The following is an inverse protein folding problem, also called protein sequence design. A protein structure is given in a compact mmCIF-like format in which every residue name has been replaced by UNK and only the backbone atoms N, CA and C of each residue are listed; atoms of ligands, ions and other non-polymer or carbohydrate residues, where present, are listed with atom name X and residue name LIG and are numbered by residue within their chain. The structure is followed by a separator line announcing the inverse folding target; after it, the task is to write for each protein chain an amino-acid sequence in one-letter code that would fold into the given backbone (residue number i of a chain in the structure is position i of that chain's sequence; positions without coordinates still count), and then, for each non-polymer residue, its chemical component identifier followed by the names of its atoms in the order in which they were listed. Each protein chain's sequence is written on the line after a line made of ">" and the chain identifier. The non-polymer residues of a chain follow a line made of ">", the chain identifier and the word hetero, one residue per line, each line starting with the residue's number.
data_IF_649153027402
#
_entry.id   IF_649153027402
#
_cell.length_a   1.000
_cell.length_b   1.000
_cell.length_c   1.000
_cell.angle_alpha   90.00
_cell.angle_beta   90.00
_cell.angle_gamma   90.00
#
_symmetry.space_group_name_H-M   'P 1'
#
loop_
_entity.id
_entity.type
_entity.pdbx_description
1 polymer ?
#
# COMPACT_ATOMS: atom_id res chain seq x y z
N UNK A 1 9.10 26.18 -8.40
CA UNK A 1 7.71 25.29 -7.02
C UNK A 1 6.31 25.99 -6.71
N UNK A 2 6.17 27.29 -6.76
CA UNK A 2 4.51 28.28 -6.26
C UNK A 2 3.74 27.60 -7.07
N UNK A 3 3.44 27.02 -7.80
CA UNK A 3 2.33 26.22 -8.55
C UNK A 3 2.14 24.93 -8.46
N UNK A 4 3.10 23.89 -8.40
CA UNK A 4 3.49 22.23 -8.19
C UNK A 4 2.38 22.15 -7.38
N UNK A 5 1.87 22.81 -6.45
CA UNK A 5 1.02 22.12 -5.58
C UNK A 5 -0.39 22.30 -6.05
N UNK A 6 -0.61 23.20 -6.94
CA UNK A 6 -1.85 23.50 -7.77
C UNK A 6 -2.40 22.80 -8.77
N UNK A 7 -1.03 22.25 -9.36
CA UNK A 7 -1.21 21.53 -10.81
C UNK A 7 -1.62 20.30 -9.67
N UNK A 8 -0.64 19.32 -8.60
CA UNK A 8 -0.97 18.23 -8.51
C UNK A 8 -2.75 18.40 -7.93
N UNK A 9 -3.19 19.44 -6.88
CA UNK A 9 -4.49 19.51 -6.40
C UNK A 9 -5.15 19.21 -8.08
N UNK A 10 -5.31 19.83 -8.40
CA UNK A 10 -6.29 19.97 -10.05
C UNK A 10 -5.94 18.48 -10.68
N UNK A 11 -4.61 17.73 -10.84
CA UNK A 11 -4.98 16.36 -11.42
C UNK A 11 -5.46 15.73 -10.44
N UNK A 12 -5.32 15.49 -8.68
CA UNK A 12 -6.34 15.09 -7.88
C UNK A 12 -7.44 15.36 -7.66
N UNK A 13 -8.30 16.21 -8.12
CA UNK A 13 -9.43 16.80 -8.53
C UNK A 13 -10.24 15.98 -9.78
N UNK A 14 -9.42 15.86 -10.90
CA UNK A 14 -9.91 15.42 -12.26
C UNK A 14 -9.60 13.64 -11.87
N UNK A 15 -8.49 13.00 -11.12
CA UNK A 15 -8.70 11.65 -10.89
C UNK A 15 -9.99 11.26 -9.96
N UNK A 16 -10.42 12.07 -9.03
CA UNK A 16 -11.32 11.91 -7.81
C UNK A 16 -12.46 11.83 -8.72
N UNK A 17 -12.87 12.67 -9.77
CA UNK A 17 -14.51 13.12 -10.06
C UNK A 17 -14.17 11.53 -11.49
N UNK A 18 -13.23 10.87 -11.51
CA UNK A 18 -13.08 10.79 -12.73
C UNK A 18 -13.02 8.58 -12.31
N UNK A 19 -13.36 8.23 -10.64
CA UNK A 19 -13.78 7.23 -10.08
C UNK A 19 -14.46 6.54 -10.76
N UNK A 20 -13.54 5.48 -11.92
CA UNK A 20 -14.84 4.45 -12.46
C UNK A 20 -14.50 2.97 -11.89
N UNK A 21 -15.26 2.22 -11.50
CA UNK A 21 -15.35 1.03 -11.07
C UNK A 21 -14.85 0.00 -12.91
N UNK A 22 -13.78 -0.74 -12.37
CA UNK A 22 -12.91 -1.56 -13.18
C UNK A 22 -14.72 -2.34 -14.06
N UNK A 23 -14.86 -2.33 -15.35
CA UNK A 23 -15.95 -3.65 -16.42
C UNK A 23 -15.18 -3.64 -17.84
N UNK A 24 -15.87 -4.42 -18.61
CA UNK A 24 -15.85 -4.01 -19.83
C UNK A 24 -15.17 -2.95 -20.78
N UNK A 25 -15.75 -1.75 -20.02
CA UNK A 25 -15.59 -0.45 -21.43
C UNK A 25 -14.23 0.33 -20.11
N UNK A 26 -14.02 0.21 -19.07
CA UNK A 26 -12.67 0.29 -18.12
C UNK A 26 -11.83 -1.31 -17.75
N UNK A 27 -11.61 -1.49 -18.65
CA UNK A 27 -10.48 -3.12 -18.07
C UNK A 27 -9.37 -2.58 -17.55
N UNK A 28 -9.01 -1.74 -17.10
CA UNK A 28 -7.56 -1.75 -16.75
C UNK A 28 -7.99 -0.84 -15.03
N UNK A 29 -7.21 -1.14 -14.26
CA UNK A 29 -7.54 -0.79 -12.90
C UNK A 29 -5.86 -1.10 -12.27
N UNK A 30 -5.23 0.19 -11.57
CA UNK A 30 -3.94 0.60 -11.20
C UNK A 30 -4.26 0.79 -10.30
N UNK A 31 -3.39 0.09 -9.19
CA UNK A 31 -3.44 0.03 -7.40
C UNK A 31 -1.88 0.50 -6.74
N UNK A 32 -1.81 0.82 -5.90
CA UNK A 32 -0.58 1.49 -5.20
C UNK A 32 -0.93 1.81 -3.71
N UNK A 33 0.26 1.50 -2.94
CA UNK A 33 0.21 1.48 -1.27
C UNK A 33 1.27 1.45 -0.80
N UNK A 34 1.14 1.34 0.42
CA UNK A 34 2.18 1.04 1.08
C UNK A 34 1.79 -0.79 2.06
N UNK A 35 2.98 -1.02 2.23
CA UNK A 35 3.16 -2.19 2.82
C UNK A 35 4.22 -2.13 4.41
N UNK A 36 3.85 -2.93 4.93
CA UNK A 36 4.38 -2.96 6.35
C UNK A 36 4.31 -4.07 7.18
N UNK A 37 5.54 -4.97 7.21
CA UNK A 37 6.33 -6.08 7.05
C UNK A 37 6.58 -6.49 8.54
N UNK A 38 5.99 -7.16 9.56
CA UNK A 38 6.81 -7.39 10.86
C UNK A 38 7.86 -8.31 10.92
N UNK A 39 9.72 -7.66 10.62
CA UNK A 39 10.62 -8.43 10.34
C UNK A 39 11.23 -9.25 12.08
N UNK A 40 10.12 -9.35 12.97
CA UNK A 40 10.96 -9.89 14.26
C UNK A 40 10.65 -11.38 14.07
N UNK A 41 11.62 -12.33 14.28
CA UNK A 41 12.09 -13.55 14.21
C UNK A 41 12.29 -14.15 15.75
N UNK A 42 12.27 -13.21 16.64
CA UNK A 42 11.98 -13.71 18.00
C UNK A 42 11.05 -13.63 19.04
N UNK A 43 10.64 -13.89 20.13
CA UNK A 43 9.30 -13.71 20.77
C UNK A 43 10.37 -13.36 22.22
N UNK A 44 11.57 -12.92 22.65
CA UNK A 44 12.73 -12.78 23.22
C UNK A 44 12.68 -11.57 23.98
N UNK A 45 12.27 -11.01 24.87
CA UNK A 45 12.52 -9.64 24.66
C UNK A 45 11.61 -8.87 26.04
N UNK A 46 11.68 -8.69 27.09
CA UNK A 46 10.58 -7.92 28.03
C UNK A 46 10.15 -8.28 29.32
N UNK A 47 10.36 -7.48 30.23
CA UNK A 47 10.97 -7.99 31.77
C UNK A 47 9.25 -8.95 32.30
N UNK A 48 7.99 -8.92 31.65
CA UNK A 48 6.91 -9.75 32.13
C UNK A 48 5.90 -10.20 30.73
N UNK A 49 5.35 -11.74 30.93
CA UNK A 49 4.48 -11.96 30.26
C UNK A 49 3.68 -11.52 28.74
N UNK A 50 2.86 -10.30 29.86
CA UNK A 50 2.58 -9.28 28.91
C UNK A 50 2.86 -8.23 28.22
N UNK A 51 4.76 -7.76 28.56
CA UNK A 51 5.48 -7.46 28.01
C UNK A 51 6.42 -7.60 26.83
N UNK A 52 6.49 -8.93 27.24
CA UNK A 52 6.98 -10.12 26.09
C UNK A 52 6.08 -9.85 24.70
N UNK A 53 4.64 -10.11 24.98
CA UNK A 53 3.57 -10.11 24.03
C UNK A 53 3.04 -9.16 23.47
N UNK A 54 2.83 -8.07 24.12
CA UNK A 54 1.98 -7.05 23.35
C UNK A 54 3.26 -5.19 23.45
N UNK A 55 4.34 -5.35 23.68
CA UNK A 55 4.73 -3.56 23.97
C UNK A 55 5.20 -3.53 22.91
N UNK A 56 5.77 -4.80 22.17
CA UNK A 56 6.76 -4.65 20.98
C UNK A 56 5.92 -4.42 19.67
N UNK A 57 4.63 -4.93 19.48
CA UNK A 57 3.26 -4.61 18.54
C UNK A 57 3.14 -3.45 18.08
N UNK A 58 3.81 -2.34 18.81
CA UNK A 58 3.54 -0.76 19.14
C UNK A 58 5.21 -0.33 18.78
N UNK A 59 6.27 -1.00 18.12
CA UNK A 59 7.36 -0.55 18.21
C UNK A 59 8.08 -0.76 16.75
N UNK A 60 7.42 0.49 16.15
CA UNK A 60 6.97 0.31 14.48
C UNK A 60 8.42 0.73 13.95
N UNK A 61 9.69 1.36 14.73
CA UNK A 61 10.48 2.34 14.36
C UNK A 61 11.80 0.91 14.49
N UNK A 62 11.29 0.00 15.14
CA UNK A 62 12.57 -1.24 15.32
C UNK A 62 11.60 -2.67 14.59
N UNK A 63 10.62 -2.95 14.20
CA UNK A 63 10.23 -4.43 14.39
C UNK A 63 9.35 -4.04 12.70
N UNK A 64 9.08 -3.30 12.44
CA UNK A 64 8.41 -2.68 10.71
C UNK A 64 8.42 -2.43 9.59
N UNK A 65 9.67 -3.24 8.96
CA UNK A 65 9.72 -2.71 7.17
C UNK A 65 9.04 -1.73 6.59
N UNK A 66 8.62 -0.11 7.19
CA UNK A 66 7.91 0.35 6.39
C UNK A 66 8.53 1.10 5.13
N UNK A 67 8.67 1.22 4.45
CA UNK A 67 9.16 2.39 3.40
C UNK A 67 8.20 3.78 3.34
N UNK A 68 9.24 4.77 3.25
CA UNK A 68 8.43 6.28 3.32
C UNK A 68 7.92 6.52 2.36
N UNK A 69 7.04 5.62 1.43
CA UNK A 69 7.04 5.71 -0.15
C UNK A 69 5.97 4.29 -0.57
N UNK A 70 5.27 4.76 -1.84
CA UNK A 70 4.47 3.85 -2.32
C UNK A 70 5.29 2.24 -2.40
N UNK A 71 5.25 1.52 -1.85
CA UNK A 71 5.77 0.02 -1.41
C UNK A 71 5.27 -1.05 -2.36
N UNK A 72 4.46 -1.38 -3.05
CA UNK A 72 4.00 -1.92 -4.02
C UNK A 72 2.84 -0.87 -5.06
N UNK A 73 3.06 -1.62 -6.16
CA UNK A 73 2.43 -1.07 -7.15
C UNK A 73 1.41 -2.46 -8.17
N UNK A 74 0.47 -2.20 -8.63
CA UNK A 74 -0.51 -3.30 -9.00
C UNK A 74 -1.00 -3.28 -10.50
N UNK A 75 -0.84 -4.22 -11.55
CA UNK A 75 -1.65 -3.82 -12.45
C UNK A 75 -2.85 -5.24 -13.26
N UNK A 76 -4.00 -4.64 -13.10
CA UNK A 76 -4.90 -5.93 -13.53
C UNK A 76 -5.57 -5.22 -14.47
N UNK A 77 -6.12 -6.29 -15.43
CA UNK A 77 -6.75 -5.85 -16.39
C UNK A 77 -7.99 -6.85 -16.61
N UNK A 78 -9.20 -6.39 -16.72
CA UNK A 78 -10.53 -7.48 -17.00
C UNK A 78 -10.17 -8.12 -18.00
N UNK A 79 -10.82 -9.24 -18.15
CA UNK A 79 -11.12 -10.01 -19.40
C UNK A 79 -12.11 -11.13 -19.79
N UNK A 80 -13.60 -10.22 -18.87
CA UNK A 80 -14.73 -10.55 -19.35
C UNK A 80 -14.92 -11.00 -18.12
N UNK A 81 -16.70 -11.55 -17.66
CA UNK A 81 -17.48 -12.14 -16.94
C UNK A 81 -17.31 -11.90 -15.67
N UNK A 82 -16.77 -10.93 -15.33
CA UNK A 82 -16.11 -9.97 -14.10
C UNK A 82 -14.90 -10.96 -13.81
N UNK A 83 -14.20 -11.40 -13.84
CA UNK A 83 -12.60 -11.90 -13.73
C UNK A 83 -11.61 -10.63 -14.74
N UNK A 84 -10.48 -11.05 -13.50
CA UNK A 84 -9.32 -9.90 -14.21
C UNK A 84 -8.19 -10.91 -13.27
N UNK A 85 -7.28 -10.56 -14.60
CA UNK A 85 -5.60 -11.36 -14.21
C UNK A 85 -4.83 -10.07 -14.25
N UNK A 86 -3.78 -9.72 -13.09
CA UNK A 86 -3.15 -8.92 -12.97
C UNK A 86 -1.69 -9.46 -12.57
N UNK A 87 -0.80 -8.31 -12.53
CA UNK A 87 0.64 -8.73 -11.87
C UNK A 87 0.79 -7.50 -11.05
N UNK A 88 1.27 -7.61 -9.87
CA UNK A 88 1.81 -6.97 -9.08
C UNK A 88 3.22 -6.94 -8.40
N UNK A 89 4.17 -5.62 -8.46
CA UNK A 89 5.48 -5.51 -7.73
C UNK A 89 5.35 -4.89 -6.49
N UNK A 90 6.33 -5.48 -5.70
CA UNK A 90 6.45 -4.90 -4.41
C UNK A 90 8.02 -4.70 -4.22
N UNK A 91 7.89 -4.06 -3.29
CA UNK A 91 9.28 -3.61 -2.57
C UNK A 91 9.62 -3.20 -1.10
N UNK A 92 10.27 -4.23 -0.23
CA UNK A 92 10.28 -3.71 1.29
C UNK A 92 11.49 -3.49 1.65
N UNK A 93 12.16 -2.70 2.34
CA UNK A 93 13.16 -2.79 3.20
C UNK A 93 14.58 -4.23 3.35
#
# INVERSE_FOLDING_TARGET
>A
MKHLNKLLFAVMMVLAINTNAQNDNNPWAISFGVNAVDTRTSADGGKNWLDKHFSQAFLVKQNWNILPSVSYISLARSVGDNFSVGLQGSINK
#
